data_IF_418955534843
#
_entry.id   IF_418955534843
#
_cell.length_a   1.000
_cell.length_b   1.000
_cell.length_c   1.000
_cell.angle_alpha   90.00
_cell.angle_beta   90.00
_cell.angle_gamma   90.00
#
_symmetry.space_group_name_H-M   'P 1'
#
loop_
_entity.id
_entity.type
_entity.pdbx_description
1 polymer ?
#
# COMPACT_ATOMS: atom_id res chain seq x y z
N UNK A 1 -10.20 4.84 32.04
CA UNK A 1 -10.10 3.51 32.73
C UNK A 1 -10.02 2.54 31.57
N UNK A 2 -8.95 2.05 31.69
CA UNK A 2 -9.39 0.87 30.89
C UNK A 2 -10.20 -0.38 31.59
N UNK A 3 -11.20 -0.70 30.48
CA UNK A 3 -12.41 -1.54 30.58
C UNK A 3 -11.72 -2.91 30.58
N UNK A 4 -10.96 -3.83 31.15
CA UNK A 4 -10.75 -5.49 30.64
C UNK A 4 -12.28 -5.68 30.05
N UNK A 5 -12.33 -6.33 28.84
CA UNK A 5 -13.00 -6.95 28.28
C UNK A 5 -13.42 -8.32 28.45
N UNK A 6 -13.78 -9.13 28.26
CA UNK A 6 -13.69 -10.65 27.92
C UNK A 6 -14.81 -10.76 26.48
N UNK A 7 -14.05 -11.86 26.23
CA UNK A 7 -14.30 -12.20 25.17
C UNK A 7 -14.33 -13.29 24.21
N UNK A 8 -14.00 -13.81 23.31
CA UNK A 8 -14.26 -15.71 22.99
C UNK A 8 -14.00 -15.26 20.82
N UNK A 9 -12.57 -15.23 20.89
CA UNK A 9 -11.95 -15.41 19.34
C UNK A 9 -11.94 -17.22 19.02
N UNK A 10 -12.25 -16.71 17.83
CA UNK A 10 -12.79 -18.46 16.54
C UNK A 10 -11.33 -18.50 16.47
N UNK A 11 -10.66 -19.63 17.79
CA UNK A 11 -9.43 -19.95 17.25
C UNK A 11 -9.36 -21.55 16.71
N UNK A 12 -7.87 -21.93 16.40
CA UNK A 12 -7.87 -22.91 15.82
C UNK A 12 -6.92 -24.19 17.26
N UNK A 13 -8.17 -25.24 17.76
CA UNK A 13 -7.55 -26.21 18.95
C UNK A 13 -7.37 -25.63 19.71
N UNK A 14 -7.30 -24.45 20.42
CA UNK A 14 -6.64 -24.05 21.39
C UNK A 14 -7.12 -24.16 22.42
N UNK A 15 -6.64 -24.38 23.75
CA UNK A 15 -7.25 -24.80 24.96
C UNK A 15 -6.73 -23.84 26.14
N UNK A 16 -7.24 -23.12 26.89
CA UNK A 16 -6.80 -22.15 28.02
C UNK A 16 -7.66 -21.34 28.01
N UNK A 17 -6.67 -19.80 28.47
CA UNK A 17 -7.12 -18.69 28.93
C UNK A 17 -6.01 -17.73 28.35
N UNK A 18 -6.53 -16.63 27.73
CA UNK A 18 -5.58 -15.77 26.82
C UNK A 18 -5.39 -14.25 27.06
N UNK A 19 -4.27 -13.62 27.47
CA UNK A 19 -4.88 -12.33 27.69
C UNK A 19 -4.45 -11.81 25.87
N UNK A 20 -5.55 -10.76 25.67
CA UNK A 20 -4.97 -10.15 23.90
C UNK A 20 -5.02 -9.00 24.46
N UNK A 21 -3.57 -7.89 23.34
CA UNK A 21 -3.71 -6.37 22.94
C UNK A 21 -4.17 -6.59 21.88
N UNK A 22 -5.30 -5.45 21.83
CA UNK A 22 -5.11 -5.04 20.31
C UNK A 22 -4.42 -3.82 19.78
N UNK A 23 -4.03 -4.23 18.70
CA UNK A 23 -3.15 -3.69 17.95
C UNK A 23 -3.53 -2.61 16.32
N UNK A 24 -4.60 -3.50 15.87
CA UNK A 24 -5.39 -2.38 15.12
C UNK A 24 -7.04 -3.18 14.54
N UNK A 25 -7.68 -2.71 14.50
CA UNK A 25 -8.92 -2.63 14.17
C UNK A 25 -9.76 -2.20 12.46
N UNK A 26 -10.26 -3.00 11.72
CA UNK A 26 -10.66 -2.25 10.79
C UNK A 26 -12.61 -2.96 10.44
N UNK A 27 -13.12 -2.33 9.77
CA UNK A 27 -14.79 -3.31 9.92
C UNK A 27 -14.82 -4.57 9.09
N UNK A 28 -14.21 -5.33 8.93
CA UNK A 28 -13.64 -6.54 8.54
C UNK A 28 -12.93 -7.61 9.39
N UNK A 29 -11.79 -6.98 10.19
CA UNK A 29 -11.12 -7.52 11.07
C UNK A 29 -9.93 -7.00 11.91
N UNK A 30 -9.78 -7.93 13.50
CA UNK A 30 -9.38 -6.99 14.20
C UNK A 30 -7.70 -7.89 14.25
N UNK A 31 -6.74 -7.42 14.63
CA UNK A 31 -5.59 -7.56 15.11
C UNK A 31 -4.96 -7.77 16.22
N UNK A 32 -4.99 -8.95 17.16
CA UNK A 32 -4.56 -9.66 18.26
C UNK A 32 -3.19 -9.71 18.51
N UNK A 33 -2.62 -9.18 19.54
CA UNK A 33 -1.29 -10.10 20.18
C UNK A 33 -1.91 -11.09 21.08
N UNK A 34 -1.30 -12.32 21.09
CA UNK A 34 -2.57 -13.35 22.19
C UNK A 34 -0.91 -13.90 23.21
N UNK A 35 -1.47 -13.93 23.98
CA UNK A 35 -0.22 -14.22 25.66
C UNK A 35 -0.92 -15.24 26.31
N UNK A 36 -0.24 -16.13 26.85
CA UNK A 36 -1.24 -16.98 27.95
C UNK A 36 -1.60 -16.22 28.91
N UNK A 37 -2.59 -16.56 29.64
CA UNK A 37 -2.82 -16.12 30.80
C UNK A 37 -1.82 -16.73 31.78
N UNK A 38 -0.90 -16.75 32.38
CA UNK A 38 -0.32 -17.82 33.25
C UNK A 38 -0.70 -17.57 34.38
N UNK A 39 -1.53 -16.57 34.73
CA UNK A 39 -2.52 -15.77 36.21
C UNK A 39 -3.66 -17.14 36.77
N UNK A 40 -4.08 -17.49 35.70
CA UNK A 40 -5.55 -18.60 35.57
C UNK A 40 -5.47 -19.39 35.03
N UNK A 41 -4.02 -20.14 34.30
CA UNK A 41 -3.07 -21.31 33.97
C UNK A 41 -1.94 -21.29 34.35
N UNK A 42 -2.29 -21.89 35.95
CA UNK A 42 -0.92 -21.87 36.67
C UNK A 42 -0.06 -23.24 36.25
N UNK A 43 -0.19 -24.08 35.93
CA UNK A 43 0.13 -25.72 36.14
C UNK A 43 1.53 -25.48 35.03
N UNK A 44 2.64 -26.17 35.68
CA UNK A 44 3.84 -26.93 35.05
C UNK A 44 3.66 -28.41 34.53
N UNK A 45 2.19 -29.12 33.52
CA UNK A 45 2.58 -29.79 33.17
C UNK A 45 2.35 -29.88 31.59
N UNK A 46 2.59 -30.62 30.53
CA UNK A 46 2.66 -31.11 29.46
C UNK A 46 1.60 -29.85 28.33
N UNK A 47 0.60 -29.41 29.26
CA UNK A 47 -0.85 -28.45 28.82
C UNK A 47 -0.71 -27.06 28.62
N UNK A 48 0.80 -26.94 28.45
CA UNK A 48 1.34 -25.36 28.91
C UNK A 48 0.78 -24.90 27.47
N UNK A 49 0.03 -23.59 27.53
CA UNK A 49 -0.55 -22.93 26.26
C UNK A 49 0.24 -22.61 25.20
N UNK A 50 1.68 -22.78 25.51
CA UNK A 50 2.92 -22.24 24.74
C UNK A 50 2.71 -21.13 23.54
N UNK A 51 1.92 -20.32 24.22
CA UNK A 51 1.55 -19.13 22.78
C UNK A 51 2.02 -17.78 23.74
N UNK A 52 3.42 -17.18 23.44
CA UNK A 52 3.80 -16.14 23.71
C UNK A 52 3.98 -15.24 22.26
N UNK A 53 3.36 -14.07 23.03
CA UNK A 53 3.14 -12.63 21.33
C UNK A 53 2.89 -13.20 20.58
N UNK A 54 1.73 -13.74 19.92
CA UNK A 54 1.53 -14.34 19.05
C UNK A 54 0.96 -13.60 18.44
N UNK A 55 0.94 -13.24 17.39
CA UNK A 55 -0.26 -12.03 16.34
C UNK A 55 -1.18 -12.73 15.59
N UNK A 56 -2.14 -12.91 15.64
CA UNK A 56 -3.67 -13.58 15.42
C UNK A 56 -4.37 -12.46 14.33
N UNK A 57 -4.92 -12.60 13.61
CA UNK A 57 -6.03 -11.95 13.01
C UNK A 57 -7.34 -12.22 12.26
N UNK A 58 -8.34 -12.04 13.12
CA UNK A 58 -9.92 -12.91 13.16
C UNK A 58 -10.67 -11.30 12.34
N UNK A 59 -11.80 -12.06 11.91
CA UNK A 59 -12.96 -11.28 11.35
C UNK A 59 -13.64 -11.41 10.10
N UNK A 60 -14.73 -11.51 10.39
CA UNK A 60 -15.66 -10.68 11.64
C UNK A 60 -16.31 -11.67 12.19
N UNK A 61 -15.95 -12.94 12.45
CA UNK A 61 -16.04 -13.97 13.43
C UNK A 61 -15.19 -13.64 14.73
N UNK A 62 -14.89 -12.91 14.92
CA UNK A 62 -14.18 -12.54 16.24
C UNK A 62 -15.50 -12.60 17.41
N UNK A 63 -16.62 -12.36 17.18
CA UNK A 63 -17.83 -12.60 18.12
C UNK A 63 -18.69 -13.74 17.54
N UNK A 64 -19.11 -14.62 18.94
CA UNK A 64 -20.17 -15.67 18.85
C UNK A 64 -21.45 -14.94 18.09
N UNK A 65 -21.64 -13.85 18.02
CA UNK A 65 -22.80 -13.60 17.65
C UNK A 65 -22.40 -12.54 16.07
N UNK A 66 -22.74 -13.09 15.22
CA UNK A 66 -22.55 -11.82 14.41
C UNK A 66 -23.87 -10.55 14.53
N UNK A 67 -23.18 -9.72 13.90
CA UNK A 67 -24.36 -8.36 13.93
C UNK A 67 -24.66 -8.81 12.19
N UNK A 68 -26.31 -8.43 12.20
CA UNK A 68 -27.69 -8.27 11.41
C UNK A 68 -26.26 -7.76 9.94
N UNK A 69 -26.24 -8.62 8.50
CA UNK A 69 -25.77 -8.54 7.62
C UNK A 69 -24.14 -8.44 7.81
N UNK A 70 -23.97 -8.98 8.47
CA UNK A 70 -22.01 -9.53 8.44
C UNK A 70 -21.62 -10.27 7.58
N UNK A 71 -20.51 -10.06 7.09
CA UNK A 71 -20.23 -11.02 5.94
C UNK A 71 -20.38 -12.77 6.58
N UNK A 72 -20.78 -13.93 5.51
CA UNK A 72 -20.74 -15.07 5.83
C UNK A 72 -19.88 -16.00 6.04
N UNK A 73 -18.71 -15.04 5.14
CA UNK A 73 -17.19 -15.46 5.36
C UNK A 73 -16.38 -14.49 5.90
N UNK A 74 -14.76 -14.72 5.83
CA UNK A 74 -13.88 -13.76 6.56
C UNK A 74 -12.71 -14.77 6.61
N UNK A 75 -11.80 -13.95 7.39
CA UNK A 75 -9.99 -14.34 7.38
C UNK A 75 -10.12 -14.56 8.94
N UNK A 76 -8.80 -16.33 8.62
CA UNK A 76 -7.81 -15.56 9.57
C UNK A 76 -6.92 -16.01 9.25
N UNK A 77 -5.75 -15.08 9.93
CA UNK A 77 -4.60 -14.87 9.85
C UNK A 77 -3.35 -15.17 10.89
N UNK A 78 -2.57 -15.81 11.05
CA UNK A 78 -1.62 -16.14 12.29
C UNK A 78 -0.16 -16.28 11.42
N UNK A 79 1.31 -16.03 12.21
CA UNK A 79 2.26 -15.76 11.90
C UNK A 79 2.66 -16.97 13.02
N UNK A 80 3.55 -18.05 12.30
CA UNK A 80 4.29 -18.62 13.25
C UNK A 80 5.93 -18.24 12.76
N UNK A 81 6.47 -18.81 14.19
CA UNK A 81 7.92 -18.44 14.29
C UNK A 81 8.12 -19.67 15.03
N UNK A 82 9.17 -20.56 14.67
CA UNK A 82 10.05 -21.43 15.21
C UNK A 82 11.31 -21.36 15.65
N UNK A 83 12.08 -20.55 16.93
CA UNK A 83 13.38 -20.02 17.06
C UNK A 83 14.71 -21.46 16.61
N UNK A 84 15.13 -20.96 16.21
CA UNK A 84 16.43 -22.31 15.74
C UNK A 84 16.61 -22.96 17.32
N UNK A 85 16.82 -24.57 17.30
CA UNK A 85 17.01 -25.12 18.03
C UNK A 85 18.24 -26.45 17.95
N UNK A 86 19.42 -27.38 18.57
CA UNK A 86 20.65 -27.40 17.88
C UNK A 86 19.84 -28.09 17.35
N UNK A 87 20.35 -27.92 15.80
CA UNK A 87 20.12 -28.95 14.67
C UNK A 87 19.07 -28.47 13.33
N UNK A 88 18.22 -27.99 14.01
CA UNK A 88 17.26 -27.09 12.84
C UNK A 88 17.55 -25.89 12.78
N UNK A 89 16.76 -25.14 11.38
CA UNK A 89 17.53 -24.28 10.93
C UNK A 89 16.40 -23.17 11.74
N UNK A 90 15.68 -23.27 12.43
CA UNK A 90 14.55 -22.87 12.76
C UNK A 90 13.57 -22.10 11.73
N UNK A 91 12.16 -21.54 11.91
CA UNK A 91 11.17 -21.20 10.95
C UNK A 91 10.38 -20.21 10.74
N UNK A 92 10.09 -19.69 9.78
CA UNK A 92 9.13 -18.71 9.85
C UNK A 92 7.90 -18.65 8.67
N UNK A 93 6.51 -18.93 8.82
CA UNK A 93 5.32 -18.31 8.02
C UNK A 93 4.61 -18.50 8.61
N UNK A 94 3.07 -17.32 7.88
CA UNK A 94 2.19 -17.23 7.88
C UNK A 94 1.67 -18.11 7.30
N UNK A 95 0.19 -18.27 7.85
CA UNK A 95 -0.90 -18.87 7.58
C UNK A 95 -1.92 -18.00 7.43
N UNK A 96 -2.82 -18.00 6.41
CA UNK A 96 -4.36 -17.26 6.08
C UNK A 96 -4.73 -18.09 5.63
N UNK A 97 -6.30 -18.07 6.68
CA UNK A 97 -7.13 -18.98 6.18
C UNK A 97 -8.55 -18.24 5.69
N UNK A 98 -9.35 -18.53 4.69
CA UNK A 98 -10.74 -17.91 4.51
C UNK A 98 -11.42 -19.06 5.54
N UNK A 99 -12.23 -18.29 5.66
CA UNK A 99 -13.57 -19.45 7.16
C UNK A 99 -14.60 -19.23 6.72
N UNK A 100 -15.12 -20.49 6.83
CA UNK A 100 -17.08 -19.81 6.58
C UNK A 100 -17.72 -20.68 8.56
N UNK A 101 -17.65 -19.72 9.01
CA UNK A 101 -18.30 -19.41 10.85
C UNK A 101 -17.86 -20.03 11.76
N UNK A 102 -17.62 -21.61 11.42
CA UNK A 102 -16.82 -22.68 12.32
C UNK A 102 -15.56 -23.52 11.79
N UNK A 103 -15.17 -23.65 10.51
CA UNK A 103 -14.49 -24.03 9.68
C UNK A 103 -13.68 -22.94 8.70
N UNK A 104 -12.49 -23.58 8.10
CA UNK A 104 -11.15 -22.68 7.24
C UNK A 104 -11.48 -23.85 5.73
N UNK A 105 -12.39 -23.10 5.23
CA UNK A 105 -12.19 -23.68 3.73
C UNK A 105 -11.27 -23.57 3.07
N UNK A 106 -10.49 -23.00 2.45
CA UNK A 106 -8.94 -22.36 2.12
C UNK A 106 -8.26 -21.80 2.92
N UNK A 107 -7.10 -22.49 2.92
CA UNK A 107 -5.77 -21.57 3.78
C UNK A 107 -4.44 -21.32 2.55
N UNK A 108 -3.73 -20.51 2.96
CA UNK A 108 -2.58 -20.18 1.91
C UNK A 108 -1.41 -19.97 2.63
N UNK A 109 -0.42 -20.59 2.85
CA UNK A 109 0.67 -20.29 3.40
C UNK A 109 1.71 -19.68 2.94
N UNK A 110 2.39 -18.91 4.06
CA UNK A 110 3.84 -17.60 2.65
C UNK A 110 4.63 -18.26 3.60
N UNK A 111 6.05 -18.77 3.01
CA UNK A 111 7.16 -18.75 3.84
C UNK A 111 7.89 -17.45 4.20
N UNK A 112 8.00 -16.91 5.19
CA UNK A 112 8.92 -15.60 5.66
C UNK A 112 9.93 -15.67 5.83
N UNK A 113 10.63 -17.15 5.70
CA UNK A 113 12.22 -17.09 5.83
C UNK A 113 12.44 -18.28 7.15
N UNK A 114 13.76 -18.76 6.89
CA UNK A 114 14.18 -19.79 7.19
C UNK A 114 14.33 -21.04 6.84
N UNK A 115 13.82 -21.93 6.60
CA UNK A 115 13.66 -23.22 5.79
C UNK A 115 13.03 -23.93 4.59
N UNK A 116 13.48 -24.85 4.26
CA UNK A 116 12.90 -25.69 3.27
C UNK A 116 11.60 -26.65 3.77
N UNK A 117 10.94 -26.76 4.99
CA UNK A 117 9.87 -27.86 5.68
C UNK A 117 8.75 -27.64 4.91
N UNK A 118 8.39 -25.96 5.32
CA UNK A 118 6.99 -25.65 4.65
C UNK A 118 6.97 -24.89 2.83
N UNK A 119 8.16 -25.45 2.81
CA UNK A 119 8.05 -24.77 0.84
C UNK A 119 7.99 -23.68 0.60
N UNK A 120 7.79 -23.58 -0.85
CA UNK A 120 6.96 -22.69 -1.36
C UNK A 120 5.93 -21.93 -1.11
N UNK A 121 5.30 -20.40 -1.26
CA UNK A 121 4.13 -20.00 -0.66
C UNK A 121 2.86 -20.86 -1.54
N UNK A 122 1.66 -21.78 -0.80
CA UNK A 122 1.28 -22.40 -1.48
C UNK A 122 -0.68 -22.53 -0.87
N UNK A 123 -1.53 -22.31 -1.76
CA UNK A 123 -2.83 -22.09 -1.62
C UNK A 123 -3.52 -24.07 -1.46
N UNK A 124 -4.08 -24.24 -0.79
CA UNK A 124 -4.58 -25.32 -0.82
C UNK A 124 -6.31 -25.64 -0.23
N UNK A 125 -6.83 -26.29 -0.38
CA UNK A 125 -8.33 -26.47 -0.05
C UNK A 125 -8.51 -27.82 1.48
N UNK A 126 -9.84 -27.21 1.74
CA UNK A 126 -9.50 -28.40 3.09
C UNK A 126 -9.98 -29.57 2.42
N UNK A 127 -9.42 -30.61 3.16
CA UNK A 127 -9.71 -32.21 2.93
C UNK A 127 -10.91 -32.68 3.46
N UNK A 128 -11.77 -32.90 2.86
CA UNK A 128 -13.40 -33.47 3.69
C UNK A 128 -13.26 -35.43 3.62
N UNK A 129 -13.91 -35.68 4.73
CA UNK A 129 -13.93 -37.24 4.30
C UNK A 129 -13.01 -38.19 4.51
N UNK A 130 -11.84 -37.29 4.95
CA UNK A 130 -10.56 -38.90 4.86
C UNK A 130 -10.48 -39.24 6.53
N UNK A 131 -8.96 -40.06 6.47
CA UNK A 131 -8.61 -39.87 8.17
C UNK A 131 -8.19 -39.10 8.80
N UNK A 132 -7.96 -37.81 7.70
CA UNK A 132 -7.39 -36.44 8.35
C UNK A 132 -8.31 -35.31 7.92
N UNK A 133 -9.44 -35.11 8.33
CA UNK A 133 -10.54 -33.97 8.10
C UNK A 133 -10.23 -32.95 8.58
N UNK A 134 -9.64 -32.01 7.42
CA UNK A 134 -8.96 -30.77 7.63
C UNK A 134 -7.88 -30.36 6.86
N UNK A 135 -6.50 -29.75 7.06
CA UNK A 135 -5.34 -29.05 6.40
C UNK A 135 -4.31 -29.84 6.96
N UNK A 136 -4.06 -31.11 6.02
CA UNK A 136 -2.81 -32.12 6.57
C UNK A 136 -1.30 -31.25 6.39
N UNK A 137 -1.04 -30.54 5.79
CA UNK A 137 0.54 -30.13 5.70
C UNK A 137 0.49 -28.43 6.95
N UNK A 138 -1.25 -28.52 7.56
CA UNK A 138 -0.85 -27.63 8.71
C UNK A 138 -1.09 -28.24 10.24
N UNK A 139 -0.93 -29.48 10.42
CA UNK A 139 -0.94 -29.98 11.42
C UNK A 139 -2.78 -30.42 11.91
N UNK A 140 -3.27 -30.68 10.80
CA UNK A 140 -4.91 -30.65 11.03
C UNK A 140 -5.83 -29.58 11.79
N UNK A 141 -5.33 -28.30 10.76
CA UNK A 141 -6.40 -27.27 10.93
C UNK A 141 -7.65 -27.68 10.20
N UNK A 142 -8.49 -27.28 10.62
CA UNK A 142 -10.22 -27.61 10.33
C UNK A 142 -11.36 -27.24 11.41
N UNK A 143 -10.71 -28.12 12.50
CA UNK A 143 -11.39 -27.39 13.67
C UNK A 143 -10.92 -26.42 14.17
N UNK A 144 -12.30 -25.36 14.30
CA UNK A 144 -12.27 -24.11 15.27
C UNK A 144 -13.04 -23.70 16.24
N UNK A 145 -12.66 -23.52 17.39
CA UNK A 145 -13.18 -23.20 19.13
C UNK A 145 -13.32 -22.20 19.11
N UNK A 146 -14.08 -21.45 20.10
CA UNK A 146 -14.28 -20.56 21.00
C UNK A 146 -13.71 -20.60 22.03
N UNK A 147 -12.20 -19.81 21.89
CA UNK A 147 -11.31 -19.51 22.61
C UNK A 147 -11.86 -18.22 24.02
N UNK A 148 -11.59 -18.47 25.02
CA UNK A 148 -11.96 -17.56 26.22
C UNK A 148 -10.30 -16.70 26.34
N UNK A 149 -10.79 -15.32 25.91
CA UNK A 149 -10.02 -13.94 25.75
C UNK A 149 -10.05 -13.07 26.41
N UNK A 150 -9.13 -12.32 27.15
CA UNK A 150 -9.42 -11.49 28.28
C UNK A 150 -8.21 -10.05 27.56
N UNK A 151 -9.14 -9.05 27.04
CA UNK A 151 -8.88 -8.09 26.29
C UNK A 151 -7.94 -6.89 27.27
N UNK A 152 -6.62 -6.58 27.55
CA UNK A 152 -6.03 -6.10 28.51
C UNK A 152 -5.49 -4.57 27.63
N UNK A 153 -5.87 -4.86 26.48
CA UNK A 153 -5.11 -3.34 26.13
C UNK A 153 -5.47 -3.13 24.28
N UNK A 154 -5.48 -2.24 23.89
CA UNK A 154 -6.06 -1.50 22.57
C UNK A 154 -7.82 -1.41 21.90
N UNK A 155 -8.58 -1.33 22.98
CA UNK A 155 -10.31 -1.18 23.17
C UNK A 155 -10.08 -0.31 22.46
N UNK A 156 -9.98 0.92 22.32
CA UNK A 156 -9.55 2.55 21.45
C UNK A 156 -9.63 1.87 19.96
N UNK A 157 -9.06 0.79 19.45
CA UNK A 157 -9.14 0.68 18.22
C UNK A 157 -10.83 0.02 17.54
N UNK A 158 -11.05 -0.62 18.27
CA UNK A 158 -12.60 -1.17 18.02
C UNK A 158 -13.24 0.03 17.70
N UNK A 159 -13.62 1.49 18.59
CA UNK A 159 -14.16 2.41 18.23
C UNK A 159 -13.82 2.96 17.13
N UNK A 160 -12.65 2.98 16.40
CA UNK A 160 -12.65 3.72 15.16
C UNK A 160 -12.70 2.99 14.48
N UNK A 161 -13.00 1.81 14.10
CA UNK A 161 -13.37 0.91 13.25
C UNK A 161 -15.06 0.77 12.60
N UNK A 162 -15.77 1.42 14.04
CA UNK A 162 -17.05 1.80 14.30
C UNK A 162 -17.52 3.04 13.44
N UNK A 163 -16.84 3.66 13.35
CA UNK A 163 -16.79 5.28 12.58
C UNK A 163 -17.29 5.21 11.20
N UNK A 164 -16.29 4.13 11.18
CA UNK A 164 -16.16 4.08 9.28
C UNK A 164 -17.39 3.88 8.61
N UNK A 165 -18.12 2.90 9.20
CA UNK A 165 -19.25 2.10 8.62
C UNK A 165 -20.31 3.18 8.74
N UNK A 166 -20.72 4.03 9.77
CA UNK A 166 -21.60 4.76 10.35
C UNK A 166 -21.74 6.23 8.76
N UNK A 167 -21.20 6.48 7.81
CA UNK A 167 -21.14 6.86 7.06
C UNK A 167 -21.69 6.53 5.46
N UNK A 168 -22.12 5.38 5.34
CA UNK A 168 -22.39 4.79 3.85
C UNK A 168 -23.31 4.64 3.85
N UNK A 169 -25.14 4.60 4.82
CA UNK A 169 -25.80 4.24 4.55
C UNK A 169 -26.87 5.13 4.48
N UNK A 170 -27.09 6.41 3.11
CA UNK A 170 -27.85 6.84 3.45
C UNK A 170 -28.24 7.24 1.58
N UNK A 171 -29.70 6.86 1.63
CA UNK A 171 -30.53 7.42 0.20
C UNK A 171 -30.35 6.81 -1.07
N UNK A 172 -31.41 5.91 -1.40
CA UNK A 172 -32.05 6.09 -2.85
C UNK A 172 -33.35 5.37 -2.32
N UNK A 173 -34.36 6.66 -2.44
CA UNK A 173 -35.62 6.56 -2.53
C UNK A 173 -36.61 6.68 -3.57
N UNK A 174 -37.27 5.74 -4.52
CA UNK A 174 -38.43 6.31 -5.14
C UNK A 174 -38.62 4.71 -6.06
N UNK A 175 -39.41 4.16 -6.07
CA UNK A 175 -40.84 4.47 -5.85
C UNK A 175 -41.58 3.97 -7.94
N UNK A 176 -41.13 2.55 -8.44
CA UNK A 176 -41.54 2.59 -9.68
C UNK A 176 -42.88 2.07 -9.27
N UNK A 177 -44.22 2.82 -10.01
CA UNK A 177 -45.71 2.14 -10.31
C UNK A 177 -45.55 1.90 -11.54
N UNK A 178 -45.94 0.26 -11.94
CA UNK A 178 -46.37 -0.23 -13.53
C UNK A 178 -47.19 0.74 -14.40
N UNK A 179 -46.56 0.89 -15.77
CA UNK A 179 -47.69 0.97 -16.71
C UNK A 179 -47.00 0.09 -17.95
N UNK A 180 -47.81 -0.27 -18.82
CA UNK A 180 -47.80 -1.52 -19.98
C UNK A 180 -47.22 -0.21 -21.26
N UNK A 181 -46.55 -0.64 -21.92
CA UNK A 181 -46.73 -1.02 -23.53
C UNK A 181 -46.77 0.30 -24.63
N UNK A 182 -45.73 0.69 -25.05
CA UNK A 182 -45.91 0.32 -27.00
C UNK A 182 -44.67 0.36 -27.47
N UNK A 183 -44.47 -0.42 -28.29
CA UNK A 183 -43.46 -0.45 -29.81
C UNK A 183 -43.60 0.62 -30.88
N UNK A 184 -42.85 1.88 -31.22
CA UNK A 184 -42.60 2.02 -32.25
C UNK A 184 -41.31 2.96 -32.89
N UNK A 185 -40.97 1.74 -33.97
CA UNK A 185 -40.32 2.47 -34.77
C UNK A 185 -39.31 3.91 -34.53
N UNK A 186 -37.94 4.00 -34.44
CA UNK A 186 -37.16 5.16 -35.00
C UNK A 186 -35.84 4.17 -36.00
N UNK A 187 -36.10 4.04 -36.98
CA UNK A 187 -34.97 4.05 -37.36
C UNK A 187 -35.03 5.20 -38.63
N UNK A 188 -34.72 6.30 -38.91
CA UNK A 188 -35.00 7.21 -39.71
C UNK A 188 -33.95 8.71 -39.51
N UNK A 189 -33.54 8.75 -38.49
CA UNK A 189 -32.75 9.64 -37.87
C UNK A 189 -31.73 10.31 -38.57
N UNK A 190 -30.42 8.98 -38.38
CA UNK A 190 -29.44 9.12 -38.39
C UNK A 190 -28.74 9.01 -39.57
N UNK A 191 -29.70 9.08 -40.89
CA UNK A 191 -28.64 8.80 -42.28
C UNK A 191 -29.23 10.30 -42.52
N UNK A 192 -30.42 11.26 -42.46
CA UNK A 192 -30.28 12.70 -43.23
C UNK A 192 -29.58 13.28 -42.66
N UNK A 193 -29.41 13.58 -41.14
CA UNK A 193 -27.78 14.41 -40.54
C UNK A 193 -26.35 13.96 -41.16
N UNK A 194 -26.16 12.81 -41.46
CA UNK A 194 -24.58 12.41 -42.06
C UNK A 194 -24.70 13.06 -43.26
N UNK A 195 -26.05 12.46 -44.27
CA UNK A 195 -26.04 13.23 -45.70
C UNK A 195 -25.84 14.45 -46.08
N UNK A 196 -26.89 15.02 -45.00
CA UNK A 196 -26.87 16.48 -44.49
C UNK A 196 -25.45 17.35 -44.75
N UNK A 197 -24.46 16.94 -43.32
CA UNK A 197 -23.17 17.13 -43.41
C UNK A 197 -22.41 16.92 -44.30
N UNK A 198 -22.22 15.67 -45.35
CA UNK A 198 -21.81 15.84 -46.23
C UNK A 198 -22.07 16.36 -47.37
N UNK A 199 -23.49 16.97 -47.61
CA UNK A 199 -23.59 18.07 -48.97
C UNK A 199 -23.48 19.20 -47.93
N UNK A 200 -23.32 19.78 -47.22
CA UNK A 200 -22.85 21.12 -46.97
C UNK A 200 -21.14 21.12 -47.13
N UNK A 201 -20.20 19.97 -46.59
CA UNK A 201 -18.95 20.05 -46.86
C UNK A 201 -18.41 19.98 -48.36
N UNK A 202 -19.33 19.16 -49.27
CA UNK A 202 -19.41 19.68 -50.51
C UNK A 202 -19.69 21.15 -51.57
N UNK A 203 -20.67 21.63 -50.58
CA UNK A 203 -21.06 23.21 -51.10
C UNK A 203 -20.16 24.18 -50.77
N UNK A 204 -19.34 23.95 -49.77
CA UNK A 204 -18.25 24.83 -49.20
C UNK A 204 -17.12 24.90 -50.03
N UNK A 205 -16.66 23.34 -50.50
CA UNK A 205 -15.68 22.89 -51.68
C UNK A 205 -15.84 23.57 -52.84
N UNK A 206 -16.99 23.58 -53.21
CA UNK A 206 -17.00 23.50 -55.03
C UNK A 206 -17.71 25.07 -54.95
N UNK A 207 -17.80 25.86 -54.11
CA UNK A 207 -17.67 27.48 -54.16
C UNK A 207 -18.75 27.83 -54.95
N UNK A 208 -20.19 27.61 -54.16
CA UNK A 208 -21.31 28.02 -54.84
C UNK A 208 -22.13 29.30 -54.18
N UNK A 209 -21.53 30.10 -53.84
CA UNK A 209 -21.67 31.14 -53.27
C UNK A 209 -20.49 32.46 -53.36
N UNK A 210 -20.63 33.24 -54.16
CA UNK A 210 -20.49 34.30 -54.86
C UNK A 210 -20.12 35.40 -53.73
N UNK A 211 -19.14 34.66 -52.71
CA UNK A 211 -18.20 35.92 -52.38
C UNK A 211 -17.10 34.97 -51.92
N UNK A 212 -15.46 36.09 -52.60
CA UNK A 212 -14.19 35.83 -52.88
C UNK A 212 -13.82 34.75 -52.07
N UNK A 213 -12.12 33.37 -52.47
CA UNK A 213 -11.48 33.62 -51.13
C UNK A 213 -11.80 34.11 -49.61
N UNK A 214 -12.08 33.55 -48.70
CA UNK A 214 -11.85 33.60 -47.66
C UNK A 214 -10.72 33.00 -47.40
N UNK A 215 -9.67 33.57 -47.52
CA UNK A 215 -8.32 33.40 -46.99
C UNK A 215 -8.00 33.49 -45.39
N UNK A 216 -7.57 32.59 -44.41
CA UNK A 216 -7.65 32.70 -43.41
C UNK A 216 -6.62 33.53 -42.78
N UNK A 217 -7.41 34.46 -42.04
CA UNK A 217 -7.11 34.98 -41.00
C UNK A 217 -6.95 34.51 -39.80
N UNK A 218 -5.24 34.77 -39.57
CA UNK A 218 -5.27 34.34 -37.80
C UNK A 218 -6.17 35.35 -36.42
N UNK A 219 -6.47 34.74 -36.19
CA UNK A 219 -7.71 35.32 -35.00
C UNK A 219 -6.51 36.15 -34.00
N UNK A 220 -6.21 37.09 -34.17
CA UNK A 220 -4.84 37.95 -33.13
C UNK A 220 -5.57 38.09 -31.76
N UNK A 221 -6.98 37.51 -31.00
CA UNK A 221 -6.94 37.81 -29.70
C UNK A 221 -8.66 36.83 -29.62
N UNK A 222 -7.87 35.38 -29.21
CA UNK A 222 -9.45 34.40 -28.23
C UNK A 222 -9.80 35.25 -27.09
N UNK A 223 -10.38 36.02 -26.82
CA UNK A 223 -11.64 36.61 -26.19
C UNK A 223 -11.51 35.25 -25.11
N UNK A 224 -11.82 36.26 -23.75
CA UNK A 224 -11.76 35.30 -22.71
C UNK A 224 -12.63 33.73 -22.29
N UNK A 225 -12.33 33.08 -23.44
CA UNK A 225 -12.66 30.92 -23.43
C UNK A 225 -11.11 30.48 -23.64
N UNK A 226 -10.37 30.65 -22.68
CA UNK A 226 -9.02 29.36 -22.94
C UNK A 226 -9.67 28.27 -22.75
N UNK A 227 -10.53 27.40 -23.57
CA UNK A 227 -10.65 25.91 -23.94
C UNK A 227 -8.41 25.49 -23.27
N UNK A 228 -8.60 25.27 -22.01
CA UNK A 228 -7.79 24.70 -21.43
C UNK A 228 -7.71 23.14 -22.36
N UNK A 229 -6.74 23.07 -23.02
CA UNK A 229 -6.34 21.66 -23.47
C UNK A 229 -5.97 20.99 -22.45
N UNK A 230 -6.35 20.15 -21.40
CA UNK A 230 -5.50 19.84 -20.68
C UNK A 230 -4.87 18.59 -21.54
N UNK A 231 -3.70 18.59 -21.63
CA UNK A 231 -2.10 18.02 -22.07
C UNK A 231 -2.08 16.83 -21.26
N UNK A 232 -2.23 15.89 -21.19
CA UNK A 232 -1.50 14.98 -20.77
C UNK A 232 -0.50 15.17 -20.30
N UNK A 233 -0.32 14.76 -18.58
CA UNK A 233 1.29 14.82 -17.90
C UNK A 233 2.63 14.20 -18.86
N UNK A 234 3.66 14.74 -18.49
CA UNK A 234 5.24 14.66 -19.35
C UNK A 234 5.16 12.75 -18.94
N UNK A 235 5.51 12.23 -19.73
CA UNK A 235 5.77 10.73 -19.80
C UNK A 235 7.10 10.84 -19.23
N UNK A 236 7.52 11.46 -18.50
CA UNK A 236 9.40 11.55 -17.48
C UNK A 236 8.63 11.59 -16.04
N UNK A 237 9.44 10.68 -15.37
CA UNK A 237 9.66 10.37 -14.06
C UNK A 237 10.60 10.66 -13.37
N UNK A 238 10.33 11.37 -11.94
CA UNK A 238 11.70 10.98 -10.96
C UNK A 238 11.50 10.27 -9.82
N UNK A 239 12.48 9.28 -9.79
CA UNK A 239 12.88 8.75 -8.19
C UNK A 239 13.55 9.76 -7.79
N UNK A 240 12.81 10.12 -6.59
CA UNK A 240 14.17 10.37 -5.35
C UNK A 240 15.03 9.41 -4.42
N UNK A 241 15.71 10.26 -4.45
CA UNK A 241 16.18 9.16 -3.25
C UNK A 241 17.07 9.75 -2.15
N UNK A 242 17.29 9.32 -0.96
CA UNK A 242 17.94 10.23 0.47
C UNK A 242 19.04 10.29 0.19
N UNK A 243 19.59 11.46 0.22
CA UNK A 243 20.75 11.95 0.55
C UNK A 243 21.52 11.86 1.75
N UNK A 244 20.93 11.25 3.57
CA UNK A 244 20.81 11.28 4.35
C UNK A 244 22.07 10.11 4.41
N UNK A 245 22.67 9.81 5.22
CA UNK A 245 22.87 8.68 6.24
C UNK A 245 23.69 8.67 7.53
N UNK A 246 23.04 7.19 8.26
CA UNK A 246 22.88 7.77 9.85
C UNK A 246 23.64 6.35 9.86
N UNK A 247 23.75 6.16 11.30
CA UNK A 247 24.25 4.96 12.16
C UNK A 247 22.90 4.52 12.65
N UNK A 248 22.99 2.89 12.52
CA UNK A 248 21.67 2.26 12.61
C UNK A 248 22.21 0.80 13.61
N UNK A 249 21.37 0.10 13.86
CA UNK A 249 21.49 -1.35 14.31
C UNK A 249 22.69 -1.49 15.40
N UNK A 250 22.44 -0.75 16.25
CA UNK A 250 23.38 -0.07 17.86
C UNK A 250 24.74 0.70 17.27
N UNK A 251 24.32 1.38 16.56
CA UNK A 251 25.80 2.19 15.77
C UNK A 251 26.60 1.33 14.97
N UNK A 252 26.80 -0.25 14.68
CA UNK A 252 27.18 -1.11 13.88
C UNK A 252 27.12 -0.86 12.48
N UNK A 253 25.99 -0.62 11.73
CA UNK A 253 25.74 -0.33 10.38
C UNK A 253 25.23 0.97 9.84
N UNK A 254 25.13 1.22 8.53
CA UNK A 254 24.59 2.42 7.93
C UNK A 254 23.46 2.21 7.03
N UNK A 255 22.36 3.09 7.19
CA UNK A 255 21.31 3.45 6.91
C UNK A 255 21.67 4.68 5.63
N UNK A 256 20.70 4.40 4.70
CA UNK A 256 20.95 5.30 3.36
C UNK A 256 19.25 4.72 2.53
N UNK A 257 20.07 4.50 1.23
CA UNK A 257 19.10 4.03 0.10
C UNK A 257 18.97 2.73 0.10
N UNK A 258 17.83 2.72 0.37
CA UNK A 258 17.33 1.11 0.29
C UNK A 258 17.37 1.04 -1.36
N UNK A 259 18.18 -0.47 -1.97
CA UNK A 259 18.39 -0.29 -3.13
C UNK A 259 17.09 -0.65 -3.73
N UNK A 260 16.32 -1.46 -3.89
CA UNK A 260 15.40 -2.08 -4.13
C UNK A 260 14.34 -1.32 -4.42
N UNK A 261 14.28 0.05 -3.33
CA UNK A 261 13.12 0.89 -3.65
C UNK A 261 13.18 1.49 -4.66
N UNK A 262 14.56 1.95 -5.49
CA UNK A 262 14.68 2.39 -6.29
C UNK A 262 15.17 1.74 -7.48
N UNK A 263 15.33 0.66 -7.24
CA UNK A 263 15.62 -0.65 -8.72
C UNK A 263 14.33 -1.15 -9.17
N UNK A 264 13.50 -1.49 -8.26
CA UNK A 264 12.25 -1.95 -8.66
C UNK A 264 11.31 -0.90 -9.24
N UNK A 265 10.90 0.12 -8.69
CA UNK A 265 10.75 1.30 -9.70
C UNK A 265 11.08 2.04 -11.26
N UNK A 266 12.15 1.64 -11.09
CA UNK A 266 13.22 2.34 -12.39
C UNK A 266 12.84 1.44 -13.16
N UNK A 267 12.73 -0.26 -12.92
CA UNK A 267 12.42 -1.02 -14.16
C UNK A 267 11.44 -0.95 -14.36
N UNK A 268 10.33 -1.00 -13.76
CA UNK A 268 8.60 -0.78 -13.69
C UNK A 268 8.70 0.41 -14.29
N UNK A 269 8.79 1.57 -14.17
CA UNK A 269 8.63 2.88 -15.29
C UNK A 269 9.39 3.15 -16.43
N UNK A 270 10.69 2.51 -16.53
CA UNK A 270 10.82 1.98 -17.93
C UNK A 270 10.87 1.49 -18.78
N UNK A 271 10.53 -0.09 -18.16
CA UNK A 271 9.61 -1.10 -18.73
C UNK A 271 8.02 -0.14 -19.69
N UNK A 272 7.32 0.62 -18.86
CA UNK A 272 6.24 1.50 -19.09
C UNK A 272 6.48 2.98 -19.78
N UNK A 273 7.93 2.47 -20.07
CA UNK A 273 8.24 3.76 -21.60
C UNK A 273 8.54 5.19 -21.01
N UNK A 274 8.38 5.13 -19.61
CA UNK A 274 8.99 6.45 -18.98
C UNK A 274 10.71 6.50 -19.34
N UNK A 275 11.06 8.53 -20.03
CA UNK A 275 12.22 8.69 -19.11
C UNK A 275 12.50 8.93 -17.82
N UNK A 276 13.15 8.08 -17.37
CA UNK A 276 13.38 8.11 -15.79
C UNK A 276 14.59 9.08 -15.13
N UNK A 277 14.80 9.91 -14.45
CA UNK A 277 15.74 10.45 -13.59
C UNK A 277 15.94 9.81 -12.18
N UNK A 278 16.71 9.90 -11.69
CA UNK A 278 16.91 9.62 -10.30
C UNK A 278 17.67 11.05 -9.74
N UNK A 279 17.26 11.61 -8.72
CA UNK A 279 18.17 12.41 -8.09
C UNK A 279 18.19 12.51 -7.18
N UNK A 280 18.84 13.17 -5.80
CA UNK A 280 18.72 13.38 -4.05
C UNK A 280 18.77 14.66 -4.00
N UNK A 281 18.72 15.06 -2.70
CA UNK A 281 18.79 16.75 -2.46
C UNK A 281 19.91 17.37 -3.02
N UNK A 282 20.89 16.80 -2.10
CA UNK A 282 22.30 16.90 -2.57
C UNK A 282 23.25 16.24 -3.80
N UNK A 283 22.76 15.50 -4.60
CA UNK A 283 23.30 14.52 -5.08
C UNK A 283 24.34 13.96 -5.23
N UNK A 284 23.78 13.47 -3.97
CA UNK A 284 24.62 12.05 -3.54
C UNK A 284 24.02 10.92 -2.79
N UNK A 285 24.36 9.76 -2.55
CA UNK A 285 23.59 9.19 -1.64
C UNK A 285 24.52 7.67 -0.97
N UNK A 286 24.32 7.17 0.01
CA UNK A 286 24.74 6.27 0.54
C UNK A 286 23.91 4.85 0.68
N UNK A 287 24.39 3.47 0.20
CA UNK A 287 23.22 2.42 -0.10
C UNK A 287 23.46 1.98 1.55
N UNK A 288 21.91 1.54 1.45
CA UNK A 288 21.66 0.91 3.33
C UNK A 288 22.45 -0.43 3.51
N UNK A 289 23.02 -0.48 4.48
CA UNK A 289 23.59 -1.74 4.31
C UNK A 289 22.50 -3.26 4.70
N UNK A 290 21.44 -2.94 5.39
CA UNK A 290 20.33 -4.29 5.14
C UNK A 290 19.64 -4.05 3.81
N UNK A 291 19.76 -3.47 2.99
CA UNK A 291 19.24 -3.11 1.55
C UNK A 291 20.49 -4.46 0.53
N UNK A 292 21.55 -4.39 1.15
CA UNK A 292 22.87 -5.11 0.45
C UNK A 292 22.78 -6.60 0.65
N UNK A 293 22.22 -6.89 2.12
CA UNK A 293 22.41 -8.57 2.26
C UNK A 293 20.99 -9.56 1.64
N UNK A 294 21.47 -10.55 1.16
CA UNK A 294 21.59 -11.40 0.29
C UNK A 294 19.64 -11.73 0.16
N UNK A 295 19.19 -11.17 1.23
CA UNK A 295 17.58 -11.88 1.30
C UNK A 295 17.05 -10.77 0.71
N UNK A 296 17.36 -9.12 0.71
CA UNK A 296 17.33 -8.13 -0.23
C UNK A 296 17.80 -7.66 -1.26
N UNK A 297 19.09 -8.26 -1.74
CA UNK A 297 19.74 -7.67 -3.09
C UNK A 297 20.43 -8.95 -3.35
N UNK A 298 19.48 -9.90 -4.28
CA UNK A 298 19.90 -11.30 -4.64
C UNK A 298 19.89 -11.79 -6.76
N UNK A 299 19.75 -12.32 -7.43
CA UNK A 299 19.25 -12.63 -8.57
C UNK A 299 19.72 -11.54 -9.52
N UNK A 300 18.68 -11.06 -10.63
CA UNK A 300 18.92 -9.94 -11.04
C UNK A 300 18.94 -8.63 -10.49
N UNK A 301 18.72 -8.08 -9.46
CA UNK A 301 18.76 -6.76 -8.35
C UNK A 301 20.35 -6.86 -8.28
N UNK A 302 20.84 -8.03 -8.00
CA UNK A 302 22.58 -7.87 -7.59
C UNK A 302 23.16 -8.02 -8.65
N UNK A 303 22.73 -8.69 -9.36
CA UNK A 303 23.60 -8.47 -11.32
C UNK A 303 23.58 -6.86 -12.01
N UNK A 304 22.33 -6.43 -11.53
CA UNK A 304 21.85 -5.18 -11.88
C UNK A 304 22.31 -3.96 -11.24
N UNK A 305 22.79 -4.49 -9.83
CA UNK A 305 23.55 -3.55 -8.46
C UNK A 305 25.08 -3.69 -8.91
N UNK A 306 25.43 -4.49 -9.17
CA UNK A 306 27.17 -4.85 -9.06
C UNK A 306 27.67 -4.39 -10.48
N UNK A 307 27.27 -4.42 -11.46
CA UNK A 307 27.17 -4.11 -12.82
C UNK A 307 27.28 -2.16 -12.78
N UNK A 308 28.18 -1.67 -12.11
CA UNK A 308 28.56 -0.22 -12.13
C UNK A 308 27.61 0.55 -13.89
N UNK A 309 27.94 -0.32 -14.71
CA UNK A 309 27.93 -0.26 -16.41
C UNK A 309 26.55 -0.35 -16.87
N UNK A 310 25.33 -0.58 -15.92
CA UNK A 310 24.10 -0.76 -16.27
C UNK A 310 23.67 0.40 -15.88
N UNK A 311 22.45 0.96 -17.02
CA UNK A 311 21.48 1.91 -16.95
C UNK A 311 21.42 2.97 -15.33
N UNK A 312 20.44 1.38 -14.94
CA UNK A 312 20.46 2.09 -13.48
C UNK A 312 21.44 2.34 -12.70
N UNK A 313 22.89 2.07 -12.87
CA UNK A 313 23.39 2.53 -11.85
C UNK A 313 24.28 3.56 -12.50
N UNK A 314 24.13 3.59 -13.78
CA UNK A 314 24.50 5.00 -14.50
C UNK A 314 23.98 6.40 -13.94
N UNK A 315 22.53 6.08 -14.07
CA UNK A 315 22.30 7.06 -13.19
C UNK A 315 22.11 7.49 -12.12
N UNK A 316 22.32 6.10 -10.99
CA UNK A 316 22.18 6.62 -10.01
C UNK A 316 23.66 7.28 -9.78
N UNK A 317 24.88 6.95 -9.70
CA UNK A 317 26.33 7.24 -9.94
C UNK A 317 26.46 8.39 -10.17
N UNK A 318 25.52 9.34 -11.47
CA UNK A 318 25.97 10.33 -11.78
C UNK A 318 24.27 11.15 -11.16
N UNK A 319 24.11 10.99 -10.63
CA UNK A 319 22.24 11.47 -10.33
C UNK A 319 22.63 13.34 -10.07
N UNK A 320 21.58 13.71 -10.89
CA UNK A 320 21.84 15.18 -10.61
C UNK A 320 21.12 15.99 -9.04
N UNK A 321 21.57 17.21 -8.74
CA UNK A 321 20.66 17.76 -7.22
C UNK A 321 19.51 17.78 -8.03
N UNK A 322 18.58 17.83 -7.29
CA UNK A 322 17.37 18.43 -7.34
C UNK A 322 17.13 19.71 -7.20
N UNK A 323 17.83 20.35 -6.98
CA UNK A 323 17.94 22.34 -7.40
C UNK A 323 18.18 22.60 -8.75
N UNK A 324 18.75 21.26 -9.17
CA UNK A 324 19.42 21.55 -10.80
C UNK A 324 18.48 20.76 -11.96
N UNK A 325 16.97 20.34 -11.12
CA UNK A 325 16.29 19.95 -12.03
C UNK A 325 15.06 20.44 -12.89
N UNK A 326 14.51 20.62 -13.74
CA UNK A 326 13.34 21.44 -14.24
C UNK A 326 12.36 20.18 -13.65
N UNK A 327 11.18 20.82 -12.57
CA UNK A 327 10.14 19.79 -12.37
C UNK A 327 9.10 20.10 -13.38
N UNK A 328 8.85 20.86 -14.50
CA UNK A 328 7.98 20.78 -15.29
C UNK A 328 8.14 19.50 -16.28
N UNK A 329 9.36 18.95 -16.38
CA UNK A 329 9.56 18.09 -17.51
C UNK A 329 8.71 16.86 -16.64
N UNK A 330 8.59 16.88 -15.61
CA UNK A 330 8.00 15.62 -14.57
C UNK A 330 6.33 15.44 -14.79
N UNK A 331 5.81 14.52 -15.18
CA UNK A 331 4.56 14.04 -14.77
C UNK A 331 3.83 12.99 -13.67
N UNK A 332 5.25 12.31 -13.39
CA UNK A 332 5.44 11.28 -12.45
C UNK A 332 6.48 11.48 -11.35
N UNK A 333 6.42 11.38 -9.92
CA UNK A 333 7.09 11.70 -8.77
C UNK A 333 7.43 10.35 -7.88
N UNK A 334 8.14 9.68 -7.77
CA UNK A 334 8.29 8.66 -6.96
C UNK A 334 9.19 8.52 -5.43
N UNK A 335 9.04 8.79 -4.44
CA UNK A 335 9.62 8.85 -3.56
C UNK A 335 10.53 7.39 -2.78
N UNK A 336 11.31 7.09 -3.55
CA UNK A 336 11.98 5.70 -3.22
C UNK A 336 12.95 6.33 -1.98
N UNK A 337 13.39 4.91 -0.79
CA UNK A 337 13.49 5.79 0.62
C UNK A 337 14.72 3.96 1.34
N UNK A 338 14.19 3.86 1.76
CA UNK A 338 15.34 2.99 3.22
C UNK A 338 15.26 4.73 4.52
N UNK A 339 15.89 4.05 5.69
CA UNK A 339 15.36 4.70 7.24
C UNK A 339 15.93 6.16 6.87
N UNK A 340 17.42 6.40 6.27
CA UNK A 340 17.72 7.78 6.43
C UNK A 340 17.22 8.87 5.32
N UNK A 341 16.07 8.44 4.97
CA UNK A 341 14.86 9.12 4.68
C UNK A 341 14.07 10.29 5.20
N UNK A 342 13.78 9.63 7.24
CA UNK A 342 13.30 10.28 7.70
C UNK A 342 14.20 11.29 8.32
N UNK A 343 15.57 11.57 7.97
CA UNK A 343 16.31 12.47 8.37
C UNK A 343 16.25 13.80 7.05
N UNK A 344 16.29 13.51 6.01
CA UNK A 344 16.63 14.57 5.02
C UNK A 344 15.38 15.04 4.14
N UNK A 345 14.68 13.78 3.77
CA UNK A 345 13.29 13.95 3.27
C UNK A 345 12.05 15.32 3.91
N UNK A 346 12.06 15.68 5.13
CA UNK A 346 10.91 16.22 5.79
C UNK A 346 12.03 17.65 5.50
N UNK A 347 12.66 17.82 5.22
CA UNK A 347 13.41 19.49 4.54
C UNK A 347 14.26 19.41 3.55
N UNK A 348 13.57 18.30 2.39
CA UNK A 348 14.23 18.50 1.25
C UNK A 348 13.09 19.18 0.08
N UNK A 349 13.53 20.53 0.20
CA UNK A 349 12.58 21.25 -0.18
C UNK A 349 12.58 21.14 -1.57
N UNK A 350 13.69 21.29 -2.31
CA UNK A 350 13.62 21.02 -3.87
C UNK A 350 13.01 19.42 -4.65
N UNK A 351 13.27 18.52 -4.15
CA UNK A 351 12.78 17.42 -3.99
C UNK A 351 10.57 17.83 -3.93
N UNK A 352 10.81 18.44 -2.81
CA UNK A 352 9.29 18.80 -2.48
C UNK A 352 8.70 19.30 -3.43
N UNK A 353 9.58 20.47 -3.94
CA UNK A 353 8.76 21.64 -4.65
C UNK A 353 8.70 20.77 -6.23
N UNK A 354 9.74 19.85 -6.76
CA UNK A 354 9.48 19.07 -7.57
C UNK A 354 7.91 18.43 -7.86
N UNK A 355 7.35 17.13 -6.30
CA UNK A 355 6.74 16.71 -5.86
C UNK A 355 5.11 17.64 -6.26
N UNK A 356 5.02 19.04 -5.66
CA UNK A 356 3.98 19.87 -5.17
C UNK A 356 4.35 19.92 -7.24
N UNK A 357 4.86 20.79 -7.99
CA UNK A 357 4.79 21.27 -8.94
C UNK A 357 4.33 19.72 -10.08
N UNK A 358 4.52 18.40 -9.83
CA UNK A 358 3.76 17.44 -10.50
C UNK A 358 2.72 17.42 -10.21
N UNK A 359 2.07 17.47 -9.06
CA UNK A 359 0.85 17.54 -8.45
C UNK A 359 0.15 18.09 -9.27
N UNK A 360 0.17 19.80 -8.89
CA UNK A 360 -0.71 20.73 -9.55
C UNK A 360 -0.22 20.57 -10.61
N UNK A 361 0.24 20.04 -12.38
CA UNK A 361 0.59 20.04 -12.90
C UNK A 361 -0.69 18.41 -13.57
N UNK A 362 -1.46 18.15 -12.42
CA UNK A 362 -2.01 16.74 -12.82
C UNK A 362 -1.60 15.37 -12.83
N UNK A 363 -0.61 15.32 -12.64
CA UNK A 363 0.66 14.37 -12.56
C UNK A 363 0.70 13.44 -11.49
N UNK A 364 1.33 12.59 -11.12
CA UNK A 364 1.21 11.77 -10.30
C UNK A 364 2.08 11.22 -9.30
N UNK A 365 1.73 11.35 -7.58
CA UNK A 365 2.84 11.60 -7.05
C UNK A 365 2.53 10.13 -5.90
N UNK A 366 3.85 9.67 -5.92
CA UNK A 366 3.95 8.52 -4.97
C UNK A 366 5.01 8.13 -4.23
N UNK A 367 4.93 7.01 -3.03
CA UNK A 367 6.29 6.60 -2.43
C UNK A 367 6.17 5.50 -2.01
N UNK A 368 6.87 4.99 -1.05
CA UNK A 368 7.40 3.77 -0.45
C UNK A 368 8.01 3.98 0.96
N UNK A 369 7.71 2.72 1.47
CA UNK A 369 8.43 2.74 2.96
C UNK A 369 8.63 3.77 3.67
N UNK A 370 9.61 4.52 4.31
CA UNK A 370 9.63 6.01 4.52
C UNK A 370 9.58 6.97 3.77
N UNK A 371 9.70 6.76 2.63
CA UNK A 371 9.32 7.86 1.49
C UNK A 371 8.15 8.81 1.40
N UNK A 372 7.13 8.30 2.78
CA UNK A 372 6.02 9.77 3.23
C UNK A 372 6.84 10.44 3.76
N UNK A 373 7.56 10.93 4.20
CA UNK A 373 9.08 11.61 5.06
C UNK A 373 8.65 12.88 4.21
N UNK A 374 8.72 12.86 3.14
CA UNK A 374 9.07 13.66 1.88
C UNK A 374 7.43 14.68 2.23
N UNK A 375 6.09 14.30 3.00
CA UNK A 375 5.23 14.86 3.05
C UNK A 375 5.17 15.71 4.07
N UNK A 376 5.84 15.92 4.92
CA UNK A 376 5.98 16.69 6.01
C UNK A 376 6.06 18.00 6.19
N UNK A 377 6.26 18.22 4.57
CA UNK A 377 6.75 19.93 4.22
C UNK A 377 5.83 19.99 2.92
N UNK A 378 5.48 18.86 2.40
CA UNK A 378 4.47 19.30 1.11
C UNK A 378 3.02 19.88 0.68
N UNK A 379 3.26 21.27 0.10
CA UNK A 379 2.20 21.59 0.17
C UNK A 379 1.60 21.77 -0.81
N UNK A 380 0.15 21.41 -1.18
CA UNK A 380 -0.91 21.52 -2.69
C UNK A 380 -0.91 22.99 -2.83
N UNK A 381 -0.37 23.26 -3.57
CA UNK A 381 -0.09 24.88 -4.20
C UNK A 381 -1.83 25.46 -4.52
N UNK A 382 -2.81 24.36 -4.77
CA UNK A 382 -4.36 24.40 -5.22
C UNK A 382 -5.16 24.54 -3.88
N UNK A 383 -4.52 23.89 -2.72
CA UNK A 383 -5.75 24.26 -1.60
C UNK A 383 -4.34 24.95 -0.09
N UNK A 384 -3.63 24.78 -0.81
CA UNK A 384 -2.57 25.94 0.42
C UNK A 384 -3.01 24.95 1.59
N UNK A 385 -2.73 23.70 1.94
CA UNK A 385 -2.66 22.77 2.88
C UNK A 385 -1.82 21.23 2.79
N UNK A 386 -1.11 20.68 3.19
CA UNK A 386 -0.42 19.44 3.52
C UNK A 386 -0.89 18.67 2.28
N UNK A 387 -0.25 18.30 1.27
CA UNK A 387 -0.93 17.65 -0.10
C UNK A 387 -1.78 16.22 0.45
N UNK A 388 -1.16 15.34 1.60
CA UNK A 388 -1.72 14.47 1.72
C UNK A 388 -2.78 14.60 3.39
N UNK A 389 -3.58 15.74 3.28
CA UNK A 389 -4.75 16.22 4.33
C UNK A 389 -5.74 15.45 3.77
N UNK A 390 -6.39 14.78 4.63
CA UNK A 390 -7.68 13.83 4.12
C UNK A 390 -7.77 12.85 2.93
N UNK A 391 -6.12 12.29 2.52
CA UNK A 391 -5.81 11.31 1.71
C UNK A 391 -5.65 9.94 2.57
N UNK A 392 -5.89 9.27 1.90
CA UNK A 392 -5.27 7.83 2.16
C UNK A 392 -4.17 7.20 1.75
N UNK A 393 -3.13 6.71 2.68
CA UNK A 393 -2.00 6.45 2.21
C UNK A 393 -1.00 5.76 3.21
N UNK A 394 -0.24 4.67 2.99
CA UNK A 394 0.46 3.63 3.43
C UNK A 394 1.73 4.18 3.88
N UNK A 395 2.87 3.38 4.63
CA UNK A 395 4.32 3.39 4.36
C UNK A 395 4.67 2.34 5.61
N UNK A 396 6.27 2.78 5.55
CA UNK A 396 6.90 1.57 6.78
C UNK A 396 6.19 2.26 8.57
N UNK A 397 5.70 0.60 8.57
CA UNK A 397 4.81 0.58 9.69
C UNK A 397 5.47 0.72 11.23
N UNK A 398 4.98 1.44 11.78
CA UNK A 398 6.15 1.65 13.26
C UNK A 398 5.66 0.11 13.71
N UNK A 399 5.68 -0.34 13.55
CA UNK A 399 5.50 -2.44 14.28
C UNK A 399 6.94 -2.70 13.66
N UNK A 400 6.89 -2.50 12.31
CA UNK A 400 8.44 -3.03 12.22
C UNK A 400 9.45 -2.74 12.65
N UNK A 401 9.19 -1.38 12.77
CA UNK A 401 10.37 -0.60 13.75
C UNK A 401 10.80 -0.94 14.82
N UNK A 402 10.13 -1.52 15.54
CA UNK A 402 9.73 -2.32 16.97
C UNK A 402 10.44 -3.58 16.26
N UNK A 403 9.83 -4.34 15.90
CA UNK A 403 10.17 -5.82 15.56
C UNK A 403 11.23 -5.60 15.36
N UNK A 404 12.15 -4.92 14.35
CA UNK A 404 13.45 -4.75 14.05
C UNK A 404 14.45 -3.88 15.23
N UNK A 405 13.92 -3.86 16.34
CA UNK A 405 14.73 -2.96 17.53
C UNK A 405 15.52 -2.12 17.19
N UNK A 406 15.18 -1.16 16.01
CA UNK A 406 16.09 -0.04 15.58
C UNK A 406 15.22 1.88 16.37
N UNK A 407 13.99 1.30 16.79
CA UNK A 407 13.34 2.35 17.16
C UNK A 407 13.79 3.61 17.94
N UNK A 408 14.24 3.28 19.00
CA UNK A 408 15.14 3.88 19.87
C UNK A 408 16.27 4.90 19.11
N UNK A 409 17.08 4.31 18.07
CA UNK A 409 17.82 4.68 17.57
C UNK A 409 17.20 6.24 16.35
N UNK A 410 16.17 5.53 16.06
CA UNK A 410 15.32 6.32 15.55
C UNK A 410 14.66 7.67 16.02
N UNK A 411 14.15 7.11 17.15
CA UNK A 411 13.66 8.77 18.03
C UNK A 411 15.35 9.66 18.25
N UNK A 412 16.40 9.34 18.24
CA UNK A 412 17.82 9.75 18.60
C UNK A 412 17.68 11.00 17.61
N UNK A 413 17.24 10.65 16.44
CA UNK A 413 17.25 11.55 15.22
C UNK A 413 16.06 12.66 15.21
N UNK A 414 15.01 12.61 16.17
CA UNK A 414 14.10 13.58 16.40
C UNK A 414 13.20 13.35 15.19
N UNK A 415 13.42 12.79 14.45
CA UNK A 415 12.52 12.22 12.87
C UNK A 415 11.00 11.45 13.75
N UNK A 416 9.79 12.11 13.06
CA UNK A 416 8.86 11.34 13.02
C UNK A 416 8.73 9.80 12.34
N UNK A 417 7.90 8.68 12.88
CA UNK A 417 7.67 7.83 11.44
C UNK A 417 6.78 8.47 10.96
N UNK A 418 6.56 6.98 10.09
CA UNK A 418 5.23 7.72 8.68
C UNK A 418 4.33 7.45 9.40
N UNK A 419 3.50 6.73 10.49
CA UNK A 419 2.19 6.67 11.32
C UNK A 419 1.84 8.29 11.64
N UNK A 420 2.96 8.87 12.22
CA UNK A 420 2.98 9.92 12.81
C UNK A 420 2.83 11.06 11.72
N UNK A 421 3.75 11.31 11.07
CA UNK A 421 3.71 12.03 10.17
C UNK A 421 1.93 12.24 9.09
N UNK A 422 1.96 10.73 8.83
CA UNK A 422 -0.07 10.58 8.38
C UNK A 422 -0.71 11.23 9.23
N UNK A 423 -0.47 11.35 10.95
CA UNK A 423 -1.79 11.58 11.70
C UNK A 423 -1.58 13.42 11.90
N UNK A 424 -0.52 13.67 12.08
CA UNK A 424 0.23 15.31 12.07
C UNK A 424 -0.59 15.65 10.89
N UNK A 425 -0.53 15.13 9.88
CA UNK A 425 -0.97 15.79 8.37
C UNK A 425 -2.50 15.99 8.14
N UNK A 426 -3.11 15.02 9.12
CA UNK A 426 -4.62 14.71 8.68
C UNK A 426 -4.74 13.59 8.21
N UNK A 427 -3.97 12.78 7.61
CA UNK A 427 -4.22 11.23 6.60
C UNK A 427 -4.49 10.37 7.11
N UNK A 428 -5.13 9.58 6.61
CA UNK A 428 -5.94 8.20 7.37
C UNK A 428 -4.68 7.57 6.43
N UNK A 429 -3.93 6.97 7.51
CA UNK A 429 -2.63 5.20 7.61
C UNK A 429 -3.82 4.37 7.42
N UNK A 430 -3.32 3.76 6.75
CA UNK A 430 -3.70 2.27 6.02
C UNK A 430 -2.06 1.50 6.30
N UNK A 431 -2.91 -0.21 6.37
CA UNK A 431 -1.52 -0.83 6.33
C UNK A 431 -1.68 -2.19 5.81
N UNK A 432 -1.25 -2.96 5.54
CA UNK A 432 -1.45 -4.96 5.41
C UNK A 432 -1.72 -4.88 6.86
N UNK A 433 -2.06 -6.10 6.95
CA UNK A 433 -2.09 -6.83 8.07
C UNK A 433 -0.68 -7.11 8.61
N UNK A 434 0.09 -7.69 7.63
CA UNK A 434 1.36 -8.48 7.84
C UNK A 434 1.94 -6.67 7.96
N UNK A 435 3.45 -6.65 8.64
CA UNK A 435 4.40 -6.58 8.57
C UNK A 435 5.05 -6.02 7.41
N UNK A 436 5.22 -6.97 6.78
CA UNK A 436 6.22 -6.74 5.80
C UNK A 436 5.33 -7.82 4.17
N UNK A 437 4.23 -7.67 4.52
CA UNK A 437 3.57 -8.07 3.30
C UNK A 437 3.24 -6.56 1.96
N UNK A 438 3.61 -6.89 0.41
CA UNK A 438 3.19 -6.31 -0.48
C UNK A 438 2.20 -5.75 0.02
N UNK A 439 1.88 -4.70 0.04
CA UNK A 439 1.09 -3.49 0.02
C UNK A 439 0.77 -2.05 -0.54
N UNK A 440 -0.06 -1.85 -1.18
CA UNK A 440 -0.21 -0.37 -1.30
C UNK A 440 -1.49 0.36 -1.51
N UNK A 441 -1.72 1.53 -1.07
CA UNK A 441 -2.42 2.68 -1.02
C UNK A 441 -2.93 3.71 -2.43
N UNK A 442 -3.72 3.16 -3.40
CA UNK A 442 -4.02 4.23 -4.23
C UNK A 442 -5.35 5.09 -4.09
N UNK A 443 -4.90 6.62 -3.74
CA UNK A 443 -6.18 7.94 -3.83
C UNK A 443 -5.90 8.66 -4.51
N UNK A 444 -6.68 8.75 -5.60
CA UNK A 444 -6.68 9.73 -6.58
C UNK A 444 -5.50 9.40 -7.89
N UNK A 445 -4.51 10.69 -7.61
CA UNK A 445 -3.36 10.54 -8.01
C UNK A 445 -2.04 10.46 -7.04
N UNK A 446 -2.27 10.28 -5.63
CA UNK A 446 -1.46 9.66 -4.80
C UNK A 446 -1.38 8.22 -4.68
N UNK A 447 -0.44 7.79 -4.78
CA UNK A 447 0.14 5.97 -4.36
C UNK A 447 1.16 5.76 -3.30
N UNK A 448 0.74 5.11 -2.50
CA UNK A 448 1.68 4.67 -1.51
C UNK A 448 1.85 3.75 -1.20
N UNK A 449 3.35 2.84 -0.98
CA UNK A 449 3.48 1.52 -0.62
C UNK A 449 4.05 1.28 0.74
N UNK A 450 4.36 0.09 1.23
CA UNK A 450 4.37 -0.38 2.57
C UNK A 450 5.83 -0.41 3.08
N UNK A 451 6.38 -0.74 2.18
CA UNK A 451 7.89 -1.89 2.49
C UNK A 451 8.33 -1.69 1.14
N UNK A 452 9.55 -2.34 1.23
CA UNK A 452 10.69 -3.02 -0.34
C UNK A 452 9.61 -3.83 -0.88
N UNK A 453 9.17 -4.80 -0.42
CA UNK A 453 8.37 -5.88 -1.27
C UNK A 453 7.03 -5.04 -2.10
N UNK A 454 7.17 -3.67 -1.20
CA UNK A 454 5.78 -3.18 -1.68
C UNK A 454 6.62 -2.02 -3.52
N UNK A 455 7.34 -1.87 -3.33
CA UNK A 455 8.01 -1.39 -4.31
C UNK A 455 7.85 -1.05 -5.74
N UNK A 456 8.10 -2.61 -6.30
CA UNK A 456 7.39 -2.86 -7.50
C UNK A 456 6.01 -2.49 -7.87
N UNK A 457 4.79 -3.08 -6.85
CA UNK A 457 3.34 -3.32 -7.07
C UNK A 457 2.74 -1.75 -6.97
N UNK A 458 3.82 -0.30 -6.10
CA UNK A 458 3.46 1.15 -5.64
C UNK A 458 3.83 1.12 -7.09
N UNK A 459 5.34 1.04 -8.05
CA UNK A 459 5.46 1.35 -9.36
C UNK A 459 4.51 1.27 -10.39
N UNK A 460 4.28 0.11 -10.25
CA UNK A 460 2.67 -0.27 -11.17
C UNK A 460 1.55 0.31 -10.57
N UNK A 461 0.72 0.57 -9.46
CA UNK A 461 0.27 1.36 -9.43
C UNK A 461 -0.30 2.55 -9.54
N UNK A 462 1.21 3.32 -9.88
CA UNK A 462 1.60 4.90 -9.82
C UNK A 462 1.70 4.92 -11.90
N UNK A 463 1.98 4.23 -12.20
CA UNK A 463 1.73 3.58 -13.86
C UNK A 463 -0.02 3.27 -14.08
N UNK A 464 -0.77 2.53 -13.65
CA UNK A 464 -1.92 2.67 -14.22
C UNK A 464 -2.56 3.38 -13.53
N UNK A 465 -2.61 4.49 -12.89
CA UNK A 465 -3.00 5.18 -12.89
C UNK A 465 -2.54 6.73 -13.01
N UNK A 466 -1.26 6.92 -14.00
CA UNK A 466 -0.95 7.45 -14.84
C UNK A 466 -1.52 7.59 -15.95
N UNK A 467 -1.87 6.37 -16.46
CA UNK A 467 -2.24 6.14 -18.03
C UNK A 467 -3.75 6.49 -17.83
N UNK A 468 -4.61 6.70 -16.77
CA UNK A 468 -5.67 7.18 -17.10
C UNK A 468 -6.08 9.15 -16.99
N UNK A 469 -5.11 9.39 -17.11
CA UNK A 469 -4.83 10.83 -16.86
C UNK A 469 -5.02 12.13 -18.09
#
# INVERSE_FOLDING_TARGET
>A
MSSITTTSLLLPQYSGYFNAEIIGANPTATTFILDCDYEKYPTEDDEDCYVTSQTIIVGPWADKTLSPGAPTTGIFRKIYVQEPEDGDDGYSFSAQCEMSRDYASICTTINIGGNGYFGETATFPRSTGTAYDGFYRMGGWGDFDWVPVTITKGQKYLATATEVTATSDAEVTSGATSTSGHVVVITGIKVVAVVGLILLTFLVDVGAIGQGRIRFRYWKNPGANKVQIKMSPPRRALISITSASASLFQGTETTGLFISEALHPYNVLTAAGFEVDLASETGTYTPDWLSQQPDFLNGDDLATWSNTNSEFRKKLDNMVKASELDASKYGLFYASAGHAALIDYPTATHLQKIAAQVWANGGVVSSVCHGPAIFANLIDPTTNEPLIKGKRITGFTTEAEIEMKIMEELRSWGSEMVEEVAERLGAVYERAPGIWDDFHVVDGRLVTGQNPASAASTAEAAVAVFEKL
#
